data_IF_928061446744
#
_entry.id   IF_928061446744
#
_cell.length_a   1.000
_cell.length_b   1.000
_cell.length_c   1.000
_cell.angle_alpha   90.00
_cell.angle_beta   90.00
_cell.angle_gamma   90.00
#
_symmetry.space_group_name_H-M   'P 1'
#
loop_
_entity.id
_entity.type
_entity.pdbx_description
1 polymer ?
#
# COMPACT_ATOMS: atom_id res chain seq x y z
N UNK A 1 18.31 -9.50 -60.26
CA UNK A 1 18.08 -8.08 -59.58
C UNK A 1 16.17 -7.82 -59.91
N UNK A 2 15.94 -7.46 -58.71
CA UNK A 2 14.51 -6.86 -58.28
C UNK A 2 14.33 -6.30 -58.97
N UNK A 3 13.41 -6.03 -59.72
CA UNK A 3 13.13 -5.15 -60.62
C UNK A 3 12.09 -3.99 -59.98
N UNK A 4 12.52 -2.66 -60.43
CA UNK A 4 12.89 -1.23 -59.67
C UNK A 4 11.41 -1.18 -58.61
N UNK A 5 10.22 -1.46 -58.90
CA UNK A 5 8.90 -1.27 -58.56
C UNK A 5 8.42 -2.47 -57.87
N UNK A 6 9.30 -3.56 -57.25
CA UNK A 6 9.45 -4.61 -55.99
C UNK A 6 9.62 -4.15 -54.97
N UNK A 7 10.90 -3.19 -55.25
CA UNK A 7 11.47 -2.64 -54.05
C UNK A 7 11.20 -1.56 -53.87
N UNK A 8 9.79 -0.72 -53.99
CA UNK A 8 9.16 0.11 -54.07
C UNK A 8 7.91 -0.22 -52.73
N UNK A 9 7.22 -1.30 -53.66
CA UNK A 9 6.05 -1.91 -52.32
C UNK A 9 6.31 -2.41 -51.15
N UNK A 10 7.44 -3.07 -50.99
CA UNK A 10 8.13 -3.28 -49.53
C UNK A 10 8.40 -2.49 -48.91
N UNK A 11 8.74 -1.49 -49.21
CA UNK A 11 9.08 -0.40 -48.35
C UNK A 11 7.84 -0.06 -48.21
N UNK A 12 6.94 0.47 -48.48
CA UNK A 12 5.52 0.99 -48.63
C UNK A 12 4.67 0.10 -47.34
N UNK A 13 5.13 -1.16 -47.53
CA UNK A 13 4.71 -2.44 -46.67
C UNK A 13 5.23 -2.04 -44.85
N UNK A 14 6.75 -2.03 -45.48
CA UNK A 14 7.04 -1.56 -43.84
C UNK A 14 6.87 -0.27 -43.23
N UNK A 15 6.29 0.84 -44.01
CA UNK A 15 5.85 1.71 -43.26
C UNK A 15 4.34 1.69 -42.95
N UNK A 16 3.82 1.29 -43.49
CA UNK A 16 2.48 0.99 -42.95
C UNK A 16 2.07 0.14 -41.61
N UNK A 17 2.58 -0.90 -41.55
CA UNK A 17 2.86 -1.84 -40.57
C UNK A 17 3.63 -1.13 -39.28
N UNK A 18 4.49 -0.27 -39.41
CA UNK A 18 5.21 0.78 -38.44
C UNK A 18 4.26 1.41 -38.21
N UNK A 19 3.22 2.18 -38.66
CA UNK A 19 2.60 3.17 -38.98
C UNK A 19 1.30 2.25 -37.82
N UNK A 20 0.72 1.30 -38.10
CA UNK A 20 -0.02 0.63 -37.39
C UNK A 20 0.32 -0.06 -36.44
N UNK A 21 1.38 0.10 -35.62
CA UNK A 21 1.87 -0.98 -34.70
C UNK A 21 2.18 0.65 -33.86
N UNK A 22 2.25 1.48 -34.15
CA UNK A 22 2.61 3.38 -33.35
C UNK A 22 1.16 3.56 -33.23
N UNK A 23 0.06 3.35 -33.89
CA UNK A 23 -0.87 3.87 -33.38
C UNK A 23 -1.78 2.80 -32.39
N UNK A 24 -1.64 2.19 -32.40
CA UNK A 24 -2.06 0.51 -31.78
C UNK A 24 -1.60 1.13 -30.37
N UNK A 25 0.12 1.22 -30.16
CA UNK A 25 0.67 1.38 -29.05
C UNK A 25 0.13 2.61 -28.25
N UNK A 26 -0.58 3.87 -28.91
CA UNK A 26 -0.83 4.97 -28.60
C UNK A 26 -2.42 5.15 -28.60
N UNK A 27 -3.16 4.22 -28.85
CA UNK A 27 -4.05 3.74 -28.74
C UNK A 27 -4.50 2.84 -27.18
N UNK A 28 -3.43 1.76 -26.77
CA UNK A 28 -3.26 1.05 -25.53
C UNK A 28 -2.71 2.45 -24.83
N UNK A 29 -2.36 3.15 -24.81
CA UNK A 29 -1.31 4.31 -23.70
C UNK A 29 -2.50 4.99 -23.66
N UNK A 30 -3.64 5.98 -24.68
CA UNK A 30 -4.23 6.61 -24.47
C UNK A 30 -5.78 5.86 -23.24
N UNK A 31 -5.69 4.83 -23.82
CA UNK A 31 -6.93 3.91 -23.31
C UNK A 31 -6.62 3.29 -21.35
N UNK A 32 -5.17 3.61 -21.31
CA UNK A 32 -5.22 3.63 -19.42
C UNK A 32 -4.73 4.76 -19.17
N UNK A 33 -5.23 5.90 -19.65
CA UNK A 33 -5.41 7.63 -19.08
C UNK A 33 -6.45 8.27 -18.48
N UNK A 34 -8.09 7.28 -19.48
CA UNK A 34 -9.33 7.80 -18.55
C UNK A 34 -9.89 6.71 -17.85
N UNK A 35 -8.95 6.53 -16.77
CA UNK A 35 -9.22 6.17 -15.73
C UNK A 35 -10.19 6.64 -15.40
N UNK A 36 -11.49 5.74 -14.61
CA UNK A 36 -13.04 6.06 -14.36
C UNK A 36 -12.55 7.25 -13.33
N UNK A 37 -13.77 8.77 -13.76
CA UNK A 37 -13.73 10.08 -13.08
C UNK A 37 -13.77 9.61 -11.31
N UNK A 38 -12.88 10.04 -10.76
CA UNK A 38 -12.45 9.75 -9.12
C UNK A 38 -13.73 9.43 -8.27
N UNK A 39 -13.72 8.14 -8.31
CA UNK A 39 -14.92 7.74 -7.25
C UNK A 39 -14.22 8.20 -6.16
N UNK A 40 -14.13 9.31 -5.31
CA UNK A 40 -13.86 9.83 -4.51
C UNK A 40 -14.08 9.86 -2.99
N UNK A 41 -14.95 8.99 -3.34
CA UNK A 41 -15.30 7.98 -2.03
C UNK A 41 -14.35 7.00 -1.49
N UNK A 42 -13.77 6.17 -2.59
CA UNK A 42 -12.81 4.97 -2.11
C UNK A 42 -11.50 5.07 -1.00
N UNK A 43 -11.33 6.31 -1.18
CA UNK A 43 -10.46 6.73 -0.14
C UNK A 43 -10.55 6.58 1.31
N UNK A 44 -11.96 6.96 1.25
CA UNK A 44 -12.57 7.17 2.82
C UNK A 44 -12.97 5.33 3.23
N UNK A 45 -12.74 4.35 2.79
CA UNK A 45 -13.31 3.28 2.89
C UNK A 45 -12.30 2.75 4.09
N UNK A 46 -11.25 2.81 4.03
CA UNK A 46 -10.41 2.94 5.65
C UNK A 46 -10.96 3.60 6.39
N UNK A 47 -10.99 4.93 6.54
CA UNK A 47 -11.73 5.67 7.33
C UNK A 47 -12.88 5.30 8.31
N UNK A 48 -13.44 5.04 7.54
CA UNK A 48 -14.81 4.18 7.41
C UNK A 48 -15.01 3.04 8.36
N UNK A 49 -13.63 2.14 7.90
CA UNK A 49 -14.05 0.91 8.51
C UNK A 49 -13.01 0.88 9.97
N UNK A 50 -12.05 1.99 10.06
CA UNK A 50 -11.66 2.24 11.32
C UNK A 50 -12.56 3.00 12.85
N UNK A 51 -13.47 3.89 12.29
CA UNK A 51 -14.19 4.37 12.78
C UNK A 51 -15.36 3.86 13.84
N UNK A 52 -16.10 2.60 12.72
CA UNK A 52 -16.84 1.78 13.09
C UNK A 52 -16.54 0.71 13.50
N UNK A 53 -14.92 0.30 13.15
CA UNK A 53 -14.38 -1.65 14.04
C UNK A 53 -13.57 -0.96 15.22
N UNK A 54 -12.84 0.02 15.39
CA UNK A 54 -11.58 0.54 15.97
C UNK A 54 -12.85 1.74 17.12
N UNK A 55 -13.41 2.40 16.65
CA UNK A 55 -13.92 3.66 17.57
C UNK A 55 -15.64 3.57 17.98
N UNK A 56 -15.97 2.69 17.56
CA UNK A 56 -17.43 2.31 17.79
C UNK A 56 -17.70 0.79 18.52
N UNK A 57 -17.21 -0.01 17.77
CA UNK A 57 -17.00 -1.30 18.75
C UNK A 57 -15.76 -2.05 19.05
N UNK A 58 -14.63 -1.11 19.09
CA UNK A 58 -13.47 -1.44 20.03
C UNK A 58 -12.98 -2.60 19.74
N UNK A 59 -13.09 -3.22 18.58
CA UNK A 59 -12.30 -4.17 17.82
C UNK A 59 -11.64 -4.19 16.36
N UNK A 60 -10.52 -4.44 16.82
CA UNK A 60 -9.69 -4.40 15.40
C UNK A 60 -9.66 -5.28 14.35
N UNK A 61 -10.38 -6.40 14.63
CA UNK A 61 -10.48 -7.88 13.97
C UNK A 61 -11.65 -7.27 13.10
N UNK A 62 -13.03 -6.21 13.71
CA UNK A 62 -14.15 -5.89 12.72
C UNK A 62 -13.50 -4.92 11.84
N UNK A 63 -12.42 -4.44 12.51
CA UNK A 63 -11.87 -3.29 11.78
C UNK A 63 -11.53 -3.96 10.55
N UNK A 64 -10.59 -4.72 10.31
CA UNK A 64 -10.13 -5.44 9.11
C UNK A 64 -11.19 -6.42 8.59
N UNK A 65 -12.00 -6.71 8.97
CA UNK A 65 -13.02 -7.29 8.61
C UNK A 65 -13.96 -6.48 7.34
N UNK A 66 -14.28 -5.07 7.95
CA UNK A 66 -14.79 -4.35 7.15
C UNK A 66 -13.99 -3.75 5.96
N UNK A 67 -12.39 -3.37 6.08
CA UNK A 67 -12.07 -2.79 5.06
C UNK A 67 -11.09 -3.65 4.30
N UNK A 68 -11.09 -5.25 4.70
CA UNK A 68 -10.39 -6.23 3.67
C UNK A 68 -11.58 -6.96 2.68
N UNK A 69 -12.80 -6.66 3.31
CA UNK A 69 -14.35 -7.09 2.85
C UNK A 69 -14.70 -6.55 2.03
N UNK A 70 -14.79 -4.64 1.98
CA UNK A 70 -14.59 -3.99 1.03
C UNK A 70 -13.90 -3.83 -0.42
N UNK A 71 -12.47 -3.90 0.43
CA UNK A 71 -11.53 -4.36 -1.00
C UNK A 71 -11.81 -5.57 -1.76
N UNK A 72 -11.95 -6.61 -1.37
CA UNK A 72 -12.28 -8.21 -2.07
C UNK A 72 -13.42 -7.68 -3.07
N UNK A 73 -14.80 -7.05 -2.35
CA UNK A 73 -15.86 -6.95 -3.13
C UNK A 73 -15.40 -5.81 -4.74
N UNK A 74 -14.17 -4.68 -4.53
CA UNK A 74 -14.16 -3.74 -5.33
C UNK A 74 -13.29 -4.78 -6.43
N UNK A 75 -12.30 -5.65 -6.14
CA UNK A 75 -11.11 -6.17 -6.76
C UNK A 75 -12.26 -7.38 -7.46
N UNK A 76 -13.25 -7.81 -6.91
CA UNK A 76 -13.89 -9.02 -7.59
C UNK A 76 -15.10 -8.60 -8.80
N UNK A 77 -15.60 -7.16 -8.50
CA UNK A 77 -16.62 -6.16 -9.43
C UNK A 77 -15.23 -5.35 -10.90
N UNK A 78 -14.24 -5.00 -10.46
CA UNK A 78 -13.45 -4.44 -11.22
C UNK A 78 -12.43 -5.34 -12.35
N UNK A 79 -12.31 -6.66 -11.93
CA UNK A 79 -11.32 -7.37 -12.73
C UNK A 79 -10.38 -8.34 -11.80
N UNK A 80 -10.40 -9.71 -11.59
CA UNK A 80 -9.74 -10.13 -10.26
C UNK A 80 -8.27 -10.39 -10.70
N UNK A 81 -8.56 -10.90 -12.66
CA UNK A 81 -6.97 -11.19 -12.77
C UNK A 81 -6.44 -10.21 -13.21
N UNK A 82 -6.25 -8.59 -13.40
CA UNK A 82 -5.50 -7.61 -13.00
C UNK A 82 -4.53 -7.32 -11.91
N UNK A 83 -4.83 -7.57 -10.72
CA UNK A 83 -4.46 -7.50 -9.84
C UNK A 83 -3.37 -8.59 -9.26
N UNK A 84 -4.51 -9.34 -9.01
CA UNK A 84 -3.45 -10.86 -8.71
C UNK A 84 -1.90 -10.93 -9.58
N UNK A 85 -1.78 -10.13 -11.29
CA UNK A 85 -0.70 -10.26 -11.76
C UNK A 85 0.34 -9.47 -11.05
N UNK A 86 -0.12 -8.19 -11.01
CA UNK A 86 0.63 -7.10 -10.01
C UNK A 86 1.08 -7.13 -9.26
N UNK A 87 0.75 -8.08 -7.81
CA UNK A 87 1.01 -8.62 -6.93
C UNK A 87 2.14 -9.29 -7.09
N UNK A 88 2.51 -10.27 -7.56
CA UNK A 88 3.87 -11.02 -7.89
C UNK A 88 4.61 -11.12 -8.86
N UNK A 89 4.56 -9.23 -9.52
CA UNK A 89 5.19 -8.52 -10.37
C UNK A 89 6.01 -7.45 -10.03
N UNK A 90 7.17 -6.96 -10.72
CA UNK A 90 8.15 -5.65 -10.36
C UNK A 90 8.72 -5.84 -9.05
N UNK A 91 9.78 -6.75 -9.00
CA UNK A 91 11.31 -7.30 -7.93
C UNK A 91 11.86 -6.50 -8.51
N UNK A 92 12.90 -5.84 -8.45
CA UNK A 92 14.28 -5.01 -8.48
C UNK A 92 15.01 -5.62 -7.52
N UNK A 93 16.26 -6.62 -7.72
CA UNK A 93 17.11 -6.95 -6.27
C UNK A 93 18.05 -5.57 -5.84
N UNK A 94 18.21 -4.94 -6.27
CA UNK A 94 19.02 -4.14 -5.53
C UNK A 94 17.62 -2.76 -4.82
N UNK A 95 16.78 -2.56 -5.04
CA UNK A 95 16.03 -1.48 -5.01
C UNK A 95 14.76 -2.28 -3.93
N UNK A 96 14.50 -3.37 -4.52
CA UNK A 96 13.72 -4.22 -3.19
C UNK A 96 14.53 -4.75 -1.59
N UNK A 97 15.81 -4.86 -1.89
CA UNK A 97 16.46 -4.78 -0.71
C UNK A 97 16.30 -3.61 -0.04
N UNK A 98 16.57 -2.72 -0.47
CA UNK A 98 16.72 -1.03 -0.29
C UNK A 98 15.49 -1.24 0.71
N UNK A 99 14.35 -1.27 -0.06
CA UNK A 99 13.12 -1.01 0.59
C UNK A 99 12.58 -1.85 1.50
N UNK A 100 13.29 -3.58 1.80
CA UNK A 100 12.95 -3.84 2.91
C UNK A 100 13.28 -3.20 4.08
N UNK A 101 15.19 -3.21 3.55
CA UNK A 101 15.61 -1.85 4.89
C UNK A 101 15.20 -0.91 5.28
N UNK A 102 14.80 -0.53 4.59
CA UNK A 102 14.15 0.69 4.75
C UNK A 102 12.60 0.62 6.03
N UNK A 103 11.52 -1.04 5.09
CA UNK A 103 11.06 -1.14 6.09
C UNK A 103 11.13 -1.34 7.20
N UNK A 104 12.14 -2.59 7.44
CA UNK A 104 12.82 -2.86 9.10
C UNK A 104 12.77 -1.84 9.84
N UNK A 105 13.76 -0.52 9.42
CA UNK A 105 14.04 0.39 10.16
C UNK A 105 12.78 1.40 11.32
N UNK A 106 11.41 0.66 10.43
CA UNK A 106 10.19 0.98 11.42
C UNK A 106 10.07 0.70 12.34
N UNK A 107 10.31 -0.38 12.90
CA UNK A 107 10.55 -0.85 14.17
C UNK A 107 11.34 -0.59 15.19
N UNK A 108 12.86 -0.43 14.58
CA UNK A 108 13.76 0.05 15.28
C UNK A 108 13.57 1.53 15.75
N UNK A 109 13.18 2.62 14.42
CA UNK A 109 12.38 3.97 14.87
C UNK A 109 11.87 3.73 16.36
N UNK A 110 10.62 3.32 15.85
CA UNK A 110 9.59 2.79 17.24
C UNK A 110 10.36 2.64 18.54
N UNK A 111 10.71 1.34 18.49
CA UNK A 111 11.42 1.08 19.75
C UNK A 111 12.78 2.45 20.04
N UNK A 112 13.36 3.38 19.53
CA UNK A 112 14.52 4.32 19.95
C UNK A 112 13.24 5.32 20.01
N UNK A 113 11.86 5.60 19.49
CA UNK A 113 11.14 7.09 20.37
C UNK A 113 9.96 6.35 21.05
N UNK A 114 9.74 5.46 21.43
CA UNK A 114 8.93 4.82 22.31
C UNK A 114 9.12 5.23 23.80
N UNK A 115 10.36 5.36 23.96
CA UNK A 115 10.50 6.09 25.27
C UNK A 115 10.51 7.45 25.44
N UNK A 116 10.98 8.61 24.58
CA UNK A 116 10.47 9.96 24.32
C UNK A 116 9.08 10.30 23.94
N UNK A 117 8.54 9.19 23.52
CA UNK A 117 6.93 9.55 23.27
C UNK A 117 6.18 9.01 24.45
N UNK A 118 6.74 8.66 25.46
CA UNK A 118 6.06 8.21 26.92
C UNK A 118 5.19 6.61 26.23
N UNK A 119 5.82 6.37 25.59
CA UNK A 119 4.97 4.87 24.89
C UNK A 119 5.90 4.09 25.80
N UNK A 120 5.15 2.95 27.09
CA UNK A 120 5.51 2.44 27.89
C UNK A 120 4.52 0.92 27.54
N UNK A 121 5.22 -0.35 28.13
CA UNK A 121 4.65 -2.02 28.62
C UNK A 121 3.01 -1.55 29.55
N UNK A 122 3.45 -0.22 30.31
CA UNK A 122 1.97 -0.29 31.74
C UNK A 122 1.12 0.76 31.12
N UNK A 123 1.31 1.51 29.81
CA UNK A 123 0.33 2.18 28.57
C UNK A 123 -0.26 1.33 27.70
N UNK A 124 0.35 0.25 27.15
CA UNK A 124 0.18 -0.43 25.97
C UNK A 124 -0.44 -1.46 26.13
N UNK A 125 -0.54 -1.89 27.64
CA UNK A 125 -1.56 -3.11 27.84
C UNK A 125 -2.74 -3.31 28.45
N UNK A 126 -3.30 -2.08 29.34
CA UNK A 126 -4.14 -1.79 29.07
C UNK A 126 -5.57 -1.82 27.69
N UNK A 127 -4.78 -1.13 27.00
CA UNK A 127 -5.00 -0.64 25.76
C UNK A 127 -5.28 -1.82 24.46
N UNK A 128 -4.10 -2.50 24.58
CA UNK A 128 -4.62 -3.83 23.98
C UNK A 128 -5.62 -4.86 24.66
N UNK A 129 -5.68 -4.99 25.73
CA UNK A 129 -6.94 -5.53 26.47
C UNK A 129 -7.87 -5.59 26.08
N UNK A 130 -8.37 -3.52 26.32
CA UNK A 130 -9.31 -3.08 25.65
C UNK A 130 -9.92 -3.33 24.29
N UNK A 131 -9.26 -3.87 23.55
CA UNK A 131 -9.76 -4.21 22.10
C UNK A 131 -9.30 -5.86 22.07
N UNK A 132 -9.30 -6.51 22.91
CA UNK A 132 -9.66 -7.93 22.83
C UNK A 132 -8.17 -8.43 22.93
N UNK A 133 -6.93 -7.79 22.77
CA UNK A 133 -5.89 -8.61 22.19
C UNK A 133 -5.03 -9.02 23.25
N UNK A 134 -5.51 -10.03 24.14
CA UNK A 134 -5.25 -10.70 24.79
C UNK A 134 -4.70 -11.90 25.11
N UNK A 135 -4.15 -12.70 25.51
CA UNK A 135 -3.55 -14.23 24.96
C UNK A 135 -3.46 -14.26 24.08
N UNK A 136 -4.11 -15.27 22.82
CA UNK A 136 -3.22 -16.16 21.72
C UNK A 136 -4.21 -14.84 20.66
N UNK A 137 -4.89 -13.81 21.21
CA UNK A 137 -5.91 -12.85 20.19
C UNK A 137 -4.40 -12.39 19.61
N UNK A 138 -3.50 -11.81 20.60
CA UNK A 138 -2.29 -10.72 20.26
C UNK A 138 -1.66 -11.52 19.26
N UNK A 139 -0.63 -12.38 19.52
CA UNK A 139 0.26 -13.33 18.47
C UNK A 139 -0.73 -13.36 17.30
N UNK A 140 -1.79 -14.06 17.08
CA UNK A 140 -2.75 -14.17 16.08
C UNK A 140 -2.70 -12.78 14.71
N UNK A 141 -3.24 -11.80 15.73
CA UNK A 141 -3.10 -10.66 15.39
C UNK A 141 -2.07 -9.83 14.79
N UNK A 142 -1.10 -10.33 15.25
CA UNK A 142 0.36 -9.62 14.93
C UNK A 142 0.84 -10.45 13.52
N UNK A 143 0.55 -11.86 13.42
CA UNK A 143 0.65 -12.43 12.51
C UNK A 143 -0.35 -11.98 11.38
N UNK A 144 -1.54 -11.97 11.29
CA UNK A 144 -2.54 -11.50 10.45
C UNK A 144 -2.05 -10.09 9.56
N UNK A 145 -2.20 -9.03 10.79
CA UNK A 145 -1.67 -7.62 10.13
C UNK A 145 -0.35 -7.95 9.61
N UNK A 146 0.87 -8.59 9.78
CA UNK A 146 1.74 -8.63 9.45
C UNK A 146 1.99 -9.14 8.04
N UNK A 147 1.39 -10.29 7.89
CA UNK A 147 0.98 -11.35 6.53
C UNK A 147 -0.24 -10.80 5.36
N UNK A 148 -1.32 -10.60 5.80
CA UNK A 148 -2.45 -10.62 5.17
C UNK A 148 -2.52 -8.64 5.13
N UNK A 149 -2.53 -7.78 5.63
CA UNK A 149 -2.51 -6.49 5.70
C UNK A 149 -2.06 -5.71 4.47
N UNK A 150 -0.33 -5.72 4.40
CA UNK A 150 -0.13 -5.34 3.29
C UNK A 150 -0.36 -5.52 2.16
N UNK A 151 -0.59 -7.19 2.06
CA UNK A 151 -1.45 -7.50 0.34
C UNK A 151 -2.88 -6.71 0.12
N UNK A 152 -3.31 -6.64 1.10
CA UNK A 152 -4.66 -5.65 1.03
C UNK A 152 -4.66 -4.38 0.61
N UNK A 153 -3.90 -3.61 1.57
CA UNK A 153 -3.17 -2.51 1.29
C UNK A 153 -2.91 -1.72 0.29
N UNK A 154 -1.76 -2.76 -0.43
CA UNK A 154 -0.77 -2.24 -1.54
C UNK A 154 -1.79 -2.33 -2.85
N UNK A 155 -2.79 -3.49 -2.94
CA UNK A 155 -3.82 -3.51 -3.83
C UNK A 155 -4.62 -2.43 -3.71
N UNK A 156 -5.16 -1.72 -2.83
CA UNK A 156 -6.12 -1.17 -3.16
C UNK A 156 -4.95 0.31 -3.19
N UNK A 157 -4.40 0.70 -2.49
CA UNK A 157 -3.73 1.98 -2.26
C UNK A 157 -2.78 2.55 -3.68
N UNK A 158 -2.16 1.51 -4.43
CA UNK A 158 -1.12 1.23 -5.69
C UNK A 158 -1.61 0.82 -6.68
N UNK A 159 -1.96 -0.26 -5.92
CA UNK A 159 -3.04 -1.07 -7.73
C UNK A 159 -3.83 -0.08 -7.91
N UNK A 160 -5.22 0.28 -7.14
CA UNK A 160 -6.66 1.13 -7.57
C UNK A 160 -6.53 2.04 -7.45
N UNK A 161 -5.70 2.45 -6.59
CA UNK A 161 -5.90 4.21 -6.07
C UNK A 161 -4.39 4.49 -6.39
N UNK A 162 -3.98 4.05 -7.23
CA UNK A 162 -2.52 4.35 -7.91
C UNK A 162 -2.48 5.69 -8.66
N UNK A 163 -1.26 6.74 -8.40
CA UNK A 163 -0.78 7.55 -9.14
C UNK A 163 0.55 7.46 -9.72
N UNK A 164 1.02 7.57 -11.16
CA UNK A 164 2.52 7.90 -11.71
C UNK A 164 3.01 8.83 -11.25
N UNK A 165 2.61 9.79 -10.47
CA UNK A 165 3.15 11.30 -10.46
C UNK A 165 4.38 11.15 -9.58
N UNK A 166 5.52 11.90 -9.94
CA UNK A 166 6.53 12.01 -8.95
C UNK A 166 6.80 12.48 -7.55
N UNK A 167 5.76 13.14 -7.49
CA UNK A 167 5.51 14.29 -6.61
C UNK A 167 4.34 13.73 -5.57
N UNK A 168 4.33 14.00 -4.13
CA UNK A 168 3.28 13.39 -3.47
C UNK A 168 1.95 13.95 -3.74
N UNK A 169 0.91 13.37 -3.21
CA UNK A 169 -0.52 13.58 -4.07
C UNK A 169 -1.45 12.86 -3.00
N UNK A 170 -2.46 13.60 -2.72
CA UNK A 170 -3.82 12.99 -2.13
C UNK A 170 -3.69 12.01 -1.46
N UNK A 171 -3.51 11.14 -2.37
CA UNK A 171 -3.91 9.42 -1.60
C UNK A 171 -2.24 9.65 -0.89
N UNK A 172 -1.44 10.06 -1.35
CA UNK A 172 -0.28 9.95 0.04
C UNK A 172 -0.61 10.33 1.34
N UNK A 173 -1.43 11.13 1.76
CA UNK A 173 -1.72 12.05 2.89
C UNK A 173 -3.22 11.26 3.27
N UNK A 174 -3.87 10.76 2.52
CA UNK A 174 -5.00 9.89 3.32
C UNK A 174 -4.82 8.48 3.45
N UNK A 175 -3.66 8.23 2.77
CA UNK A 175 -3.10 6.95 3.76
C UNK A 175 -2.95 7.13 4.76
N UNK A 176 -1.70 8.15 4.83
CA UNK A 176 -1.08 8.34 6.31
C UNK A 176 -1.97 8.74 7.59
N UNK A 177 -2.84 9.41 6.43
CA UNK A 177 -4.35 9.96 7.85
C UNK A 177 -5.58 8.92 8.27
N UNK A 178 -5.69 8.06 7.96
CA UNK A 178 -6.93 6.36 8.16
C UNK A 178 -5.52 6.36 9.74
N UNK A 179 -4.39 5.87 9.83
CA UNK A 179 -3.62 5.53 10.50
C UNK A 179 -3.36 5.74 11.82
N UNK A 180 -3.67 7.65 11.60
CA UNK A 180 -3.81 8.47 13.05
C UNK A 180 -4.80 8.15 13.45
N UNK A 181 -6.00 6.90 12.75
CA UNK A 181 -7.07 6.97 13.96
C UNK A 181 -6.93 5.54 14.86
N UNK A 182 -5.77 5.10 14.46
CA UNK A 182 -4.73 3.73 15.09
C UNK A 182 -4.41 4.41 16.34
N UNK A 183 -3.53 5.19 15.88
CA UNK A 183 -2.32 5.96 16.38
C UNK A 183 -3.05 6.57 17.64
N UNK A 184 -3.88 7.41 17.31
CA UNK A 184 -4.38 8.00 18.79
C UNK A 184 -4.88 7.27 19.61
N UNK A 185 -5.16 6.26 19.75
CA UNK A 185 -5.15 5.13 20.86
C UNK A 185 -3.60 5.11 21.50
N UNK A 186 -2.48 5.17 21.17
CA UNK A 186 -1.35 4.69 21.63
C UNK A 186 -0.38 5.85 21.99
N UNK A 187 -0.32 7.03 20.97
CA UNK A 187 0.16 8.25 21.47
C UNK A 187 -0.62 9.70 21.40
N UNK A 188 0.47 10.98 22.03
CA UNK A 188 -0.40 11.81 22.40
C UNK A 188 -0.05 12.66 20.98
N UNK A 189 -1.07 13.71 20.81
CA UNK A 189 -1.12 14.42 19.70
C UNK A 189 0.39 15.46 19.58
N UNK A 190 1.43 15.86 20.13
CA UNK A 190 2.84 16.09 19.21
C UNK A 190 3.11 15.32 18.77
N UNK A 191 2.50 13.70 18.75
CA UNK A 191 3.59 12.59 18.09
C UNK A 191 2.48 11.91 17.33
N UNK A 192 1.69 12.80 17.22
CA UNK A 192 0.47 12.59 15.81
C UNK A 192 1.51 12.64 14.82
N UNK A 193 1.78 14.55 14.62
CA UNK A 193 2.15 15.19 13.67
C UNK A 193 3.26 14.53 13.16
N UNK A 194 4.61 14.11 13.60
CA UNK A 194 5.59 13.49 12.92
C UNK A 194 5.10 11.92 12.42
N UNK A 195 4.48 11.27 13.15
CA UNK A 195 3.72 10.77 12.71
C UNK A 195 3.47 10.08 11.49
N UNK A 196 1.97 11.13 11.24
CA UNK A 196 1.62 12.06 9.63
C UNK A 196 3.03 11.54 8.56
N UNK A 197 3.73 12.70 8.83
CA UNK A 197 4.48 13.12 8.28
C UNK A 197 5.04 12.12 7.97
N UNK A 198 6.04 11.17 8.56
CA UNK A 198 6.58 9.60 8.66
C UNK A 198 5.60 8.69 7.09
N UNK A 199 4.50 8.60 7.83
CA UNK A 199 3.78 7.74 6.98
C UNK A 199 3.42 8.33 5.84
N UNK A 200 2.90 9.73 5.71
CA UNK A 200 2.99 10.01 4.06
C UNK A 200 4.08 10.28 3.33
N UNK A 201 5.19 10.33 4.06
CA UNK A 201 6.27 9.90 3.44
C UNK A 201 6.98 8.34 2.74
N UNK A 202 6.00 7.24 3.98
CA UNK A 202 6.43 5.83 3.31
C UNK A 202 5.17 6.11 2.26
N UNK A 203 4.19 6.07 2.81
CA UNK A 203 3.36 6.23 1.56
C UNK A 203 3.38 6.74 0.10
N UNK A 204 4.02 7.95 -0.09
CA UNK A 204 4.61 8.37 -1.09
C UNK A 204 5.86 7.11 -1.88
N UNK A 205 7.01 6.81 -0.75
CA UNK A 205 8.02 5.99 -1.46
C UNK A 205 7.13 4.20 -1.66
N UNK A 206 6.46 3.75 -1.34
CA UNK A 206 5.91 2.42 -2.02
C UNK A 206 4.85 2.93 -3.14
N UNK A 207 4.41 4.05 -3.37
CA UNK A 207 3.91 4.32 -4.97
C UNK A 207 4.87 4.36 -5.64
N UNK A 208 6.54 5.37 -5.54
CA UNK A 208 7.59 5.40 -6.30
C UNK A 208 8.04 3.86 -6.84
N UNK A 209 8.24 3.14 -5.57
CA UNK A 209 8.50 1.70 -5.70
C UNK A 209 7.61 1.06 -6.72
N UNK A 210 6.37 1.18 -6.47
CA UNK A 210 5.70 0.37 -7.72
C UNK A 210 5.59 0.91 -8.63
N UNK A 211 5.79 1.84 -9.08
CA UNK A 211 6.08 3.19 -10.49
C UNK A 211 6.96 2.47 -10.83
N UNK A 212 8.64 2.72 -10.01
CA UNK A 212 10.08 1.90 -10.67
C UNK A 212 9.83 0.53 -11.16
N UNK A 213 9.54 -0.17 -10.04
CA UNK A 213 9.56 -1.60 -10.20
C UNK A 213 8.45 -2.41 -11.08
N UNK A 214 7.64 -1.40 -11.88
CA UNK A 214 6.19 -1.84 -12.89
C UNK A 214 5.51 -2.89 -11.93
N UNK A 215 5.67 -3.06 -10.98
CA UNK A 215 4.61 -3.90 -10.36
C UNK A 215 4.25 -3.45 -8.17
N UNK A 216 4.01 -4.71 -7.77
CA UNK A 216 2.98 -4.28 -6.46
C UNK A 216 4.19 -5.48 -5.64
N UNK A 217 4.60 -6.17 -5.61
CA UNK A 217 5.63 -7.31 -5.22
C UNK A 217 6.78 -6.10 -4.56
N UNK A 218 7.75 -5.17 -4.91
CA UNK A 218 8.58 -4.22 -3.95
C UNK A 218 7.81 -3.67 -3.08
N UNK A 219 6.91 -2.94 -3.28
CA UNK A 219 6.22 -2.30 -2.12
C UNK A 219 5.49 -3.51 -1.31
N UNK A 220 4.84 -4.34 -1.14
CA UNK A 220 4.19 -5.21 -0.20
C UNK A 220 5.31 -5.82 0.27
N UNK A 221 6.03 -6.43 -0.32
CA UNK A 221 7.21 -7.45 0.76
C UNK A 221 7.94 -6.44 1.82
N UNK A 222 8.37 -5.01 1.32
CA UNK A 222 9.03 -3.78 2.26
C UNK A 222 7.93 -3.19 3.10
N UNK A 223 6.64 -3.39 2.60
CA UNK A 223 5.47 -3.25 3.92
C UNK A 223 5.24 -4.32 5.09
N UNK A 224 5.25 -5.58 4.54
CA UNK A 224 5.38 -6.67 4.98
C UNK A 224 6.57 -6.91 6.12
N UNK A 225 7.46 -6.24 5.91
CA UNK A 225 8.95 -6.30 6.57
C UNK A 225 8.78 -4.87 7.95
N UNK A 226 7.91 -3.74 7.47
CA UNK A 226 7.72 -2.32 7.90
C UNK A 226 6.74 -3.04 9.32
N UNK A 227 5.77 -3.23 8.64
CA UNK A 227 4.55 -3.98 9.75
C UNK A 227 5.24 -4.88 10.40
N UNK A 228 5.64 -5.89 10.01
CA UNK A 228 6.41 -6.75 11.27
C UNK A 228 7.41 -6.38 11.97
N UNK A 229 8.22 -5.44 11.60
CA UNK A 229 8.57 -4.89 12.36
C UNK A 229 8.83 -4.27 13.60
N UNK A 230 7.45 -3.23 13.23
CA UNK A 230 6.59 -2.51 14.23
C UNK A 230 5.64 -3.11 14.96
N UNK A 231 5.11 -4.21 15.07
CA UNK A 231 4.42 -5.35 15.58
C UNK A 231 4.99 -6.08 16.07
N UNK A 232 7.03 -6.17 16.16
CA UNK A 232 7.63 -7.50 17.30
C UNK A 232 8.12 -5.99 17.85
N UNK A 233 8.38 -4.97 17.43
CA UNK A 233 8.51 -4.01 18.96
C UNK A 233 7.50 -3.76 19.59
N UNK A 234 6.34 -3.67 19.63
CA UNK A 234 4.94 -3.97 20.27
C UNK A 234 5.00 -4.67 20.77
N UNK A 235 5.08 -6.03 20.32
CA UNK A 235 5.27 -6.92 21.15
C UNK A 235 6.59 -6.94 22.47
N UNK A 236 7.63 -6.59 22.12
CA UNK A 236 8.22 -6.40 23.05
C UNK A 236 8.07 -4.96 24.51
N UNK A 237 7.44 -4.30 23.78
CA UNK A 237 7.42 -3.09 24.81
C UNK A 237 5.96 -3.29 25.62
N UNK A 238 5.03 -4.14 25.19
CA UNK A 238 3.68 -4.61 25.62
C UNK A 238 4.22 -6.08 26.49
N UNK A 239 5.45 -6.63 26.44
CA UNK A 239 6.07 -7.53 27.45
C UNK A 239 6.53 -7.20 28.66
#
# INVERSE_FOLDING_TARGET
MLNGNQADGLRQKDSEQKDSAEAMGDTISKARHTGPAMDGGLPFIPYLAMILGLHLWHSPWLSFLLYHGAIVVILVMESPGRYARSLIRGWDKRIGWGAVAFGLAGGVLLKVLAPLAGIDGAGLRPVLGSLGLRGMGWPLFVVYHTLANPWFEEVFWRGRLGHDSRRPVLNDFLFAGYHMLVLMLFLDWPWLVPAFGILAVAGWLWRQLRRECGGLLTPVISHLAADGSIMIAVYWLAR
#
